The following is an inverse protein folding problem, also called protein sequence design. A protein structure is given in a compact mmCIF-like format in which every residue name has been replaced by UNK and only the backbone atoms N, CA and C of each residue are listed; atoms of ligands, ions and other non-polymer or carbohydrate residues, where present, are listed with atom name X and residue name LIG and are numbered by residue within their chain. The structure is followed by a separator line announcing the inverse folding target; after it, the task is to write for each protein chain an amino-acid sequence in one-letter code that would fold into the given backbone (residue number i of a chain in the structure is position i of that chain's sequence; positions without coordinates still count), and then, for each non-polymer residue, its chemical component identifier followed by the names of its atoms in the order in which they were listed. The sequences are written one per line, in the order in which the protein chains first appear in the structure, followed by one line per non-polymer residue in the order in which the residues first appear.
data_IF_678611533826
#
_entry.id   IF_678611533826
#
_cell.length_a   1.000
_cell.length_b   1.000
_cell.length_c   1.000
_cell.angle_alpha   90.00
_cell.angle_beta   90.00
_cell.angle_gamma   90.00
#
_symmetry.space_group_name_H-M   'P 1'
#
loop_
_entity.id
_entity.type
_entity.pdbx_description
1 polymer ?
#
# COMPACT_ATOMS: atom_id res chain seq x y z
N UNK A 1 -74.19 23.76 -12.12
CA UNK A 1 -74.09 24.00 -10.75
C UNK A 1 -74.64 23.09 -10.27
N UNK A 2 -73.35 22.04 -9.84
CA UNK A 2 -72.56 22.49 -9.32
C UNK A 2 -72.80 22.16 -7.08
N UNK A 3 -72.39 20.44 -7.15
CA UNK A 3 -72.99 19.88 -5.72
C UNK A 3 -71.61 19.53 -4.79
N UNK A 4 -71.23 20.42 -4.02
CA UNK A 4 -70.32 19.85 -3.08
C UNK A 4 -71.28 19.24 -2.21
N UNK A 5 -70.45 17.80 -1.73
CA UNK A 5 -70.17 17.48 -0.55
C UNK A 5 -69.26 15.96 -0.66
N UNK A 6 -68.10 15.99 0.14
CA UNK A 6 -67.95 14.99 1.12
C UNK A 6 -67.87 13.21 1.44
N UNK A 7 -66.86 12.89 0.48
CA UNK A 7 -66.45 11.39 0.99
C UNK A 7 -65.37 11.17 0.87
N UNK A 8 -64.48 10.89 1.62
CA UNK A 8 -63.28 10.41 1.65
C UNK A 8 -63.43 9.03 1.12
N UNK A 9 -62.46 8.19 0.15
CA UNK A 9 -62.58 6.87 -0.33
C UNK A 9 -61.20 6.36 0.53
N UNK A 10 -61.40 5.54 1.44
CA UNK A 10 -60.08 4.85 2.13
C UNK A 10 -60.29 3.29 0.86
N UNK A 11 -59.26 3.32 0.16
CA UNK A 11 -58.66 1.98 -0.40
C UNK A 11 -57.93 2.56 -1.59
N UNK A 12 -56.92 3.03 -1.66
CA UNK A 12 -55.72 3.64 -2.53
C UNK A 12 -54.14 2.31 -2.38
N UNK A 13 -54.25 1.08 -3.17
CA UNK A 13 -53.47 -0.12 -3.17
C UNK A 13 -52.12 0.67 -3.35
N UNK A 14 -50.97 0.52 -2.52
CA UNK A 14 -49.45 0.86 -2.96
C UNK A 14 -49.14 -0.05 -4.51
N UNK A 15 -48.32 0.80 -5.07
CA UNK A 15 -47.77 -0.04 -6.23
C UNK A 15 -46.78 -1.10 -5.74
N UNK A 16 -47.02 -2.33 -5.61
CA UNK A 16 -46.17 -3.55 -5.84
C UNK A 16 -44.34 -2.75 -5.76
N UNK A 17 -44.26 -3.66 -4.42
CA UNK A 17 -42.63 -4.16 -3.48
C UNK A 17 -42.70 -5.38 -4.93
N UNK A 18 -42.18 -5.21 -6.11
CA UNK A 18 -41.47 -6.69 -6.41
C UNK A 18 -40.10 -7.16 -5.69
N UNK A 19 -40.73 -7.96 -4.84
CA UNK A 19 -39.51 -8.86 -4.27
C UNK A 19 -39.36 -9.73 -5.14
N UNK A 20 -37.90 -9.78 -5.65
CA UNK A 20 -37.43 -10.67 -6.58
C UNK A 20 -36.52 -12.06 -5.88
N UNK A 21 -37.97 -12.86 -5.71
CA UNK A 21 -37.20 -13.35 -5.59
C UNK A 21 -36.59 -14.59 -6.18
N UNK A 22 -35.57 -14.64 -5.19
CA UNK A 22 -33.88 -15.21 -5.81
C UNK A 22 -34.05 -16.36 -6.10
N UNK A 23 -34.30 -17.10 -6.64
CA UNK A 23 -34.27 -18.74 -7.10
C UNK A 23 -33.23 -19.32 -6.52
N UNK A 24 -33.56 -19.63 -5.51
CA UNK A 24 -32.55 -20.66 -4.72
C UNK A 24 -31.18 -21.70 -6.21
N UNK A 25 -30.33 -21.57 -6.05
CA UNK A 25 -29.49 -22.18 -6.59
C UNK A 25 -29.94 -24.13 -6.35
N UNK A 26 -30.27 -24.87 -7.37
CA UNK A 26 -30.07 -25.90 -7.54
C UNK A 26 -28.53 -26.90 -6.16
N UNK A 27 -29.61 -27.92 -5.94
CA UNK A 27 -28.44 -28.31 -4.46
C UNK A 27 -27.52 -28.93 -5.43
N UNK A 28 -26.11 -28.38 -5.73
CA UNK A 28 -25.21 -28.99 -6.48
C UNK A 28 -24.06 -30.01 -5.31
N UNK A 29 -23.76 -31.09 -5.55
CA UNK A 29 -22.93 -32.22 -4.67
C UNK A 29 -21.94 -31.78 -4.01
N UNK A 30 -21.21 -31.69 -3.12
CA UNK A 30 -20.84 -31.11 -1.99
C UNK A 30 -19.64 -30.47 -3.02
N UNK A 31 -18.63 -32.06 -3.24
CA UNK A 31 -17.49 -31.55 -4.06
C UNK A 31 -17.68 -30.63 -5.26
N UNK A 32 -18.47 -30.50 -5.58
CA UNK A 32 -18.61 -29.48 -7.03
C UNK A 32 -18.86 -27.69 -6.01
N UNK A 33 -19.59 -28.13 -5.13
CA UNK A 33 -19.96 -26.69 -4.15
C UNK A 33 -18.45 -26.01 -3.86
N UNK A 34 -17.06 -27.28 -3.13
CA UNK A 34 -16.54 -27.05 -2.75
C UNK A 34 -15.24 -26.55 -3.47
N UNK A 35 -15.21 -27.44 -5.10
CA UNK A 35 -14.77 -26.87 -5.90
C UNK A 35 -14.64 -25.61 -6.42
N UNK A 36 -15.91 -25.45 -6.74
CA UNK A 36 -16.79 -23.90 -6.72
C UNK A 36 -16.32 -22.78 -6.23
N UNK A 37 -16.18 -23.08 -4.64
CA UNK A 37 -15.64 -21.98 -4.00
C UNK A 37 -14.64 -21.69 -3.81
N UNK A 38 -13.83 -23.14 -3.97
CA UNK A 38 -12.19 -22.88 -3.91
C UNK A 38 -11.91 -22.51 -5.31
N UNK A 39 -12.66 -22.67 -6.39
CA UNK A 39 -12.46 -21.64 -7.98
C UNK A 39 -12.74 -19.95 -7.90
N UNK A 40 -14.19 -19.94 -6.95
CA UNK A 40 -14.78 -18.60 -6.95
C UNK A 40 -13.75 -18.03 -5.87
N UNK A 41 -13.19 -18.54 -4.40
CA UNK A 41 -12.18 -18.17 -3.79
C UNK A 41 -10.07 -17.62 -4.89
N UNK A 42 -10.15 -18.45 -5.86
CA UNK A 42 -9.22 -18.55 -6.20
C UNK A 42 -9.18 -17.65 -7.63
N UNK A 43 -10.26 -17.67 -8.07
CA UNK A 43 -10.77 -16.68 -9.48
C UNK A 43 -12.15 -16.00 -9.22
N UNK A 44 -11.60 -15.44 -8.40
CA UNK A 44 -13.14 -14.16 -8.13
C UNK A 44 -13.81 -13.70 -9.42
N UNK A 45 -12.83 -12.95 -10.21
CA UNK A 45 -12.65 -12.90 -11.62
C UNK A 45 -11.79 -14.03 -12.67
N UNK A 46 -13.02 -14.31 -13.70
CA UNK A 46 -11.98 -15.73 -14.68
C UNK A 46 -11.58 -14.69 -15.37
N UNK A 47 -10.01 -14.00 -15.50
CA UNK A 47 -9.87 -13.10 -16.36
C UNK A 47 -10.29 -13.83 -17.97
N UNK A 48 -10.08 -14.67 -18.18
CA UNK A 48 -10.36 -14.97 -19.45
C UNK A 48 -11.66 -15.33 -20.32
N UNK A 49 -12.65 -15.17 -19.53
CA UNK A 49 -13.80 -14.81 -19.59
C UNK A 49 -14.21 -14.04 -21.20
N UNK A 50 -13.45 -12.68 -20.73
CA UNK A 50 -13.21 -11.69 -22.13
C UNK A 50 -12.43 -12.20 -23.23
N UNK A 51 -11.69 -13.25 -22.97
CA UNK A 51 -10.83 -13.83 -24.04
C UNK A 51 -11.60 -14.86 -24.93
N UNK A 52 -12.61 -15.46 -24.58
CA UNK A 52 -13.73 -16.14 -24.56
C UNK A 52 -14.29 -15.64 -25.34
N UNK A 53 -14.51 -15.27 -27.32
CA UNK A 53 -15.37 -15.23 -27.88
C UNK A 53 -14.90 -14.14 -28.83
N UNK A 54 -13.01 -13.68 -29.23
CA UNK A 54 -12.73 -12.58 -29.51
C UNK A 54 -11.48 -13.40 -30.69
N UNK A 55 -11.48 -12.93 -31.93
CA UNK A 55 -10.52 -12.91 -32.62
C UNK A 55 -9.16 -13.04 -32.25
N UNK A 56 -8.05 -14.11 -32.96
CA UNK A 56 -7.06 -14.31 -32.66
C UNK A 56 -5.87 -12.68 -32.19
N UNK A 57 -6.14 -12.34 -33.12
CA UNK A 57 -5.41 -10.75 -32.72
C UNK A 57 -5.73 -9.94 -31.75
N UNK A 58 -6.85 -9.90 -31.45
CA UNK A 58 -7.58 -9.55 -30.55
C UNK A 58 -7.82 -9.71 -29.21
N UNK A 59 -7.16 -11.23 -29.05
CA UNK A 59 -6.55 -11.92 -27.79
C UNK A 59 -5.42 -11.94 -27.43
N UNK A 60 -4.49 -11.79 -28.34
CA UNK A 60 -2.93 -10.73 -28.01
C UNK A 60 -3.12 -9.71 -27.45
N UNK A 61 -3.94 -8.51 -27.85
CA UNK A 61 -3.96 -7.21 -27.77
C UNK A 61 -4.94 -7.13 -26.04
N UNK A 62 -6.22 -7.51 -25.88
CA UNK A 62 -5.92 -8.02 -24.90
C UNK A 62 -5.18 -8.62 -23.70
N UNK A 63 -4.28 -9.68 -24.15
CA UNK A 63 -3.33 -10.42 -23.30
C UNK A 63 -2.27 -9.51 -22.82
N UNK A 64 -1.80 -8.34 -23.89
CA UNK A 64 -0.99 -7.23 -23.87
C UNK A 64 -1.16 -5.96 -22.51
N UNK A 65 -2.52 -5.73 -23.27
CA UNK A 65 -3.16 -4.56 -22.35
C UNK A 65 -3.17 -5.65 -20.81
N UNK A 66 -3.75 -6.75 -20.57
CA UNK A 66 -3.52 -7.44 -18.88
C UNK A 66 -2.14 -7.27 -18.52
N UNK A 67 -1.17 -7.71 -19.45
CA UNK A 67 0.33 -7.45 -18.40
C UNK A 67 0.77 -6.32 -18.71
N UNK A 68 0.34 -5.23 -19.24
CA UNK A 68 0.61 -3.76 -19.99
C UNK A 68 -0.57 -2.84 -19.44
N UNK A 69 -0.73 -2.64 -18.65
CA UNK A 69 -2.07 -1.46 -18.27
C UNK A 69 -1.60 -0.06 -18.70
N UNK A 70 -0.61 0.23 -19.05
CA UNK A 70 -0.34 1.61 -19.46
C UNK A 70 -1.08 1.83 -21.01
N UNK A 71 -0.56 0.87 -21.36
CA UNK A 71 -1.40 0.54 -23.13
C UNK A 71 -2.88 0.62 -23.33
N UNK A 72 -3.64 0.83 -21.94
CA UNK A 72 -5.31 0.80 -21.58
C UNK A 72 -5.66 2.17 -21.80
N UNK A 73 -4.39 2.96 -20.52
CA UNK A 73 -4.92 4.05 -20.39
C UNK A 73 -4.24 5.13 -20.48
N UNK A 74 -3.03 4.66 -20.97
CA UNK A 74 -1.99 6.04 -21.74
C UNK A 74 -3.04 6.67 -23.55
N UNK A 75 -3.74 5.80 -23.71
CA UNK A 75 -4.27 6.25 -24.88
C UNK A 75 -5.77 7.79 -24.82
N UNK A 76 -5.99 7.08 -23.68
CA UNK A 76 -7.37 7.93 -22.92
C UNK A 76 -7.25 8.84 -21.97
N UNK A 77 -6.06 9.61 -22.20
CA UNK A 77 -5.54 10.50 -21.20
C UNK A 77 -5.33 11.77 -21.30
N UNK A 78 -5.78 12.87 -20.77
CA UNK A 78 -6.18 14.08 -21.29
C UNK A 78 -5.17 15.24 -21.01
N UNK A 79 -4.86 16.09 -21.46
CA UNK A 79 -3.92 17.38 -20.56
C UNK A 79 -4.46 17.89 -19.31
N UNK A 80 -6.06 18.02 -18.99
CA UNK A 80 -6.11 18.30 -17.89
C UNK A 80 -5.80 17.33 -17.18
N UNK A 81 -5.71 16.15 -17.12
CA UNK A 81 -4.75 15.06 -15.89
C UNK A 81 -3.73 15.12 -15.69
N UNK A 82 -3.07 15.69 -16.86
CA UNK A 82 -1.63 15.13 -16.86
C UNK A 82 -1.50 17.21 -15.80
N UNK A 83 -2.00 17.76 -16.32
CA UNK A 83 -1.57 19.73 -15.10
C UNK A 83 -1.86 18.67 -13.44
N UNK A 84 -3.15 18.03 -12.82
CA UNK A 84 -3.28 17.95 -12.19
C UNK A 84 -2.03 16.33 -11.40
N UNK A 85 -1.58 15.47 -12.02
CA UNK A 85 -0.51 14.60 -11.90
C UNK A 85 1.05 14.87 -11.89
N UNK A 86 0.83 16.12 -12.29
CA UNK A 86 2.00 16.75 -12.19
C UNK A 86 2.29 17.30 -10.94
N UNK A 87 1.39 18.23 -10.27
CA UNK A 87 1.08 18.83 -9.12
C UNK A 87 1.48 17.92 -8.39
N UNK A 88 0.55 17.19 -8.35
CA UNK A 88 0.39 15.69 -7.22
C UNK A 88 2.24 14.95 -7.33
N UNK A 89 2.68 14.29 -8.27
CA UNK A 89 3.67 14.07 -8.65
C UNK A 89 5.01 14.76 -7.91
N UNK A 90 4.68 15.96 -8.47
CA UNK A 90 5.82 17.05 -7.50
C UNK A 90 6.05 16.99 -6.24
N UNK A 91 4.61 17.18 -5.63
CA UNK A 91 3.94 16.84 -4.65
C UNK A 91 4.95 15.75 -3.56
N UNK A 92 4.45 14.48 -3.66
CA UNK A 92 4.43 13.05 -3.48
C UNK A 92 6.42 12.83 -3.72
N UNK A 93 7.22 13.64 -5.18
CA UNK A 93 8.47 13.12 -5.09
C UNK A 93 9.36 14.28 -4.02
N UNK A 94 8.87 15.34 -3.94
CA UNK A 94 9.08 16.15 -2.79
C UNK A 94 9.15 15.45 -1.19
N UNK A 95 8.41 14.77 -1.01
CA UNK A 95 8.27 14.31 0.06
C UNK A 95 8.92 12.73 -0.01
N UNK A 96 8.89 11.89 -0.76
CA UNK A 96 9.95 11.04 -1.17
C UNK A 96 11.33 11.04 -1.05
N UNK A 97 11.70 11.75 -1.38
CA UNK A 97 13.13 11.77 -1.67
C UNK A 97 14.08 12.46 -0.23
N UNK A 98 13.25 13.08 0.36
CA UNK A 98 13.93 13.07 2.75
C UNK A 98 13.50 11.83 2.81
N UNK A 99 12.45 11.14 2.65
CA UNK A 99 12.08 10.20 3.27
C UNK A 99 12.81 9.00 2.79
N UNK A 100 12.87 8.49 1.67
CA UNK A 100 14.02 7.28 0.98
C UNK A 100 15.25 7.56 1.59
N UNK A 101 15.80 8.97 1.84
CA UNK A 101 17.23 9.17 2.08
C UNK A 101 17.21 8.74 3.74
N UNK A 102 16.48 9.25 4.38
CA UNK A 102 15.98 8.85 6.14
C UNK A 102 16.07 7.41 6.26
N UNK A 103 15.13 6.39 5.84
CA UNK A 103 14.89 4.93 5.28
C UNK A 103 16.19 4.51 5.08
N UNK A 104 16.97 4.83 4.45
CA UNK A 104 18.54 4.19 3.93
C UNK A 104 18.77 3.87 5.15
N UNK A 105 19.52 5.10 5.92
CA UNK A 105 20.26 5.50 7.24
C UNK A 105 19.85 4.68 8.23
N UNK A 106 18.39 4.61 8.40
CA UNK A 106 17.65 3.31 9.15
C UNK A 106 18.19 2.50 9.33
N UNK A 107 18.00 1.45 7.86
CA UNK A 107 18.81 0.26 7.53
C UNK A 107 20.58 0.04 7.27
N UNK A 108 21.25 1.24 7.78
CA UNK A 108 22.38 1.10 8.17
C UNK A 108 22.81 1.26 6.51
N UNK A 109 21.91 1.85 5.91
CA UNK A 109 22.26 1.36 3.86
C UNK A 109 22.91 3.12 3.70
N UNK A 110 23.68 3.40 2.63
CA UNK A 110 23.76 4.44 1.55
C UNK A 110 22.59 5.37 1.55
N UNK A 111 22.57 6.72 1.39
CA UNK A 111 21.10 7.05 1.83
C UNK A 111 20.97 7.07 -0.38
N UNK A 112 22.15 6.87 -0.83
CA UNK A 112 21.86 6.95 -2.77
C UNK A 112 20.71 5.50 -2.49
N UNK A 113 21.12 4.74 -1.95
CA UNK A 113 20.33 3.18 -2.56
C UNK A 113 18.46 3.61 -2.11
N UNK A 114 18.54 4.38 -0.63
CA UNK A 114 17.69 4.92 -0.53
C UNK A 114 16.56 5.97 -1.89
N UNK A 115 17.48 6.52 -2.50
CA UNK A 115 16.84 7.81 -3.71
C UNK A 115 16.70 6.89 -4.40
N UNK A 116 17.13 5.46 -5.07
CA UNK A 116 17.03 4.72 -6.45
C UNK A 116 15.89 4.21 -5.74
N UNK A 117 15.71 3.38 -4.16
CA UNK A 117 13.96 2.88 -3.93
C UNK A 117 13.27 3.95 -4.13
N UNK A 118 12.94 5.01 -3.90
CA UNK A 118 12.17 5.75 -4.30
C UNK A 118 11.76 6.45 -5.78
N UNK A 119 12.65 6.01 -6.55
CA UNK A 119 12.57 6.63 -7.60
C UNK A 119 12.17 5.14 -9.05
N UNK A 120 12.95 4.37 -8.67
CA UNK A 120 12.80 3.09 -9.30
C UNK A 120 11.37 2.45 -9.85
N UNK A 121 11.09 2.09 -8.19
CA UNK A 121 9.88 1.43 -7.99
C UNK A 121 8.59 1.75 -8.48
N UNK A 122 8.14 2.91 -8.38
CA UNK A 122 7.34 3.86 -9.10
C UNK A 122 7.04 4.44 -10.36
N UNK A 123 8.29 4.13 -11.05
CA UNK A 123 8.37 3.99 -12.45
C UNK A 123 8.46 2.28 -13.08
N UNK A 124 8.71 1.53 -12.54
CA UNK A 124 8.22 0.39 -13.25
C UNK A 124 6.96 -0.02 -12.51
N UNK A 125 6.12 0.65 -11.35
CA UNK A 125 5.04 0.08 -11.20
C UNK A 125 4.19 1.23 -12.07
N UNK A 126 4.32 2.46 -12.66
CA UNK A 126 3.65 2.97 -13.65
C UNK A 126 3.34 2.47 -15.03
N UNK A 127 3.94 1.20 -14.87
CA UNK A 127 4.04 0.56 -16.57
C UNK A 127 3.66 -1.05 -16.21
N UNK A 128 3.52 -1.50 -15.21
CA UNK A 128 2.75 -2.36 -14.97
C UNK A 128 1.83 -2.50 -13.67
N UNK A 129 1.67 -1.14 -13.10
CA UNK A 129 0.63 -1.16 -12.08
C UNK A 129 -0.86 -1.25 -12.48
N UNK A 130 -1.75 -2.12 -12.00
CA UNK A 130 -3.25 -2.02 -11.90
C UNK A 130 -3.51 -0.44 -12.26
N UNK A 131 -3.25 0.00 -10.44
CA UNK A 131 -4.29 0.91 -9.57
C UNK A 131 -2.92 1.91 -10.35
N UNK A 132 -3.93 3.27 -10.60
CA UNK A 132 -3.08 4.62 -10.83
C UNK A 132 -2.94 5.37 -9.60
N UNK A 133 -4.05 4.84 -8.80
CA UNK A 133 -3.69 5.80 -7.45
C UNK A 133 -2.82 5.64 -6.41
N UNK A 134 -1.99 4.28 -6.59
CA UNK A 134 -1.34 3.80 -5.48
C UNK A 134 0.57 3.93 -6.05
N UNK A 135 0.93 5.15 -5.05
CA UNK A 135 2.31 5.64 -4.59
C UNK A 135 2.82 4.61 -4.21
N UNK A 136 4.24 3.63 -5.22
CA UNK A 136 4.66 2.89 -4.55
C UNK A 136 6.27 3.65 -3.79
N UNK A 137 6.86 3.48 -3.14
CA UNK A 137 8.08 3.77 -2.68
C UNK A 137 8.82 2.54 -1.35
N UNK A 138 9.57 3.41 -0.65
CA UNK A 138 10.18 2.92 0.59
C UNK A 138 9.61 2.71 1.50
N UNK A 139 9.22 2.12 2.60
CA UNK A 139 8.61 1.78 3.88
C UNK A 139 9.52 2.12 4.93
N UNK A 140 9.23 2.69 5.70
CA UNK A 140 9.97 2.86 7.76
C UNK A 140 10.27 1.69 7.90
N UNK A 141 8.85 0.92 7.86
CA UNK A 141 9.21 -0.27 8.97
C UNK A 141 9.89 -1.82 8.16
N UNK A 142 10.18 -1.59 7.36
CA UNK A 142 10.65 -2.65 5.82
C UNK A 142 12.05 -2.50 6.10
N UNK A 143 12.48 -1.41 6.13
CA UNK A 143 13.92 -0.64 6.19
C UNK A 143 14.79 -0.85 7.71
N UNK A 144 13.61 -0.50 8.37
CA UNK A 144 14.57 -0.91 10.15
C UNK A 144 14.42 -2.47 9.94
N UNK A 145 13.37 -3.36 9.48
CA UNK A 145 13.92 -4.67 9.83
C UNK A 145 14.87 -5.23 9.14
N UNK A 146 15.08 -4.82 7.68
CA UNK A 146 16.39 -5.33 6.63
C UNK A 146 17.23 -4.95 7.63
N UNK A 147 17.52 -3.60 8.70
CA UNK A 147 18.56 -2.76 9.02
C UNK A 147 19.11 -4.17 10.29
N UNK A 148 17.97 -4.54 11.04
CA UNK A 148 18.11 -5.04 12.33
C UNK A 148 18.17 -6.48 11.81
N UNK A 149 17.96 -6.98 10.61
CA UNK A 149 18.28 -8.61 9.99
C UNK A 149 19.79 -8.32 9.38
N UNK A 150 20.32 -7.71 8.92
CA UNK A 150 22.13 -7.88 8.45
C UNK A 150 22.39 -7.42 9.34
N UNK A 151 22.48 -6.21 10.16
CA UNK A 151 23.27 -5.92 11.50
C UNK A 151 23.62 -7.14 12.13
N UNK A 152 22.86 -8.17 12.71
CA UNK A 152 22.81 -9.37 13.17
C UNK A 152 24.37 -10.11 12.60
N UNK A 153 23.82 -10.25 11.23
CA UNK A 153 25.32 -11.12 10.59
C UNK A 153 26.20 -10.29 10.26
N UNK A 154 26.34 -9.22 9.68
CA UNK A 154 27.44 -8.50 9.38
C UNK A 154 27.28 -7.02 9.95
N UNK A 155 28.36 -6.63 10.42
CA UNK A 155 28.90 -4.95 11.27
C UNK A 155 29.04 -4.02 9.82
N UNK A 156 28.24 -3.19 9.79
CA UNK A 156 28.24 -2.21 8.66
C UNK A 156 29.52 -1.59 8.50
N UNK A 157 29.90 -1.02 9.67
CA UNK A 157 31.21 -0.53 9.86
C UNK A 157 32.74 -1.26 9.69
N UNK A 158 32.73 -2.34 9.90
CA UNK A 158 33.36 -3.64 9.69
C UNK A 158 33.77 -3.97 8.36
N UNK A 159 32.56 -4.10 7.65
CA UNK A 159 32.47 -4.43 6.27
C UNK A 159 31.46 -4.21 5.17
N UNK A 160 31.51 -2.57 4.82
CA UNK A 160 30.76 -1.91 4.10
C UNK A 160 30.21 -2.81 2.87
N UNK A 161 30.97 -3.43 2.39
CA UNK A 161 31.00 -4.08 1.09
C UNK A 161 30.04 -5.22 1.06
N UNK A 162 30.50 -5.99 2.34
CA UNK A 162 30.34 -7.53 2.79
C UNK A 162 28.49 -7.30 2.83
N UNK A 163 28.15 -6.19 3.74
CA UNK A 163 26.75 -5.42 4.31
C UNK A 163 25.91 -5.12 2.88
N UNK A 164 26.76 -4.32 2.47
CA UNK A 164 25.69 -4.17 0.54
C UNK A 164 25.45 -5.40 -0.04
N UNK A 165 26.16 -6.42 -0.36
CA UNK A 165 26.33 -7.70 -1.14
C UNK A 165 25.04 -8.51 -0.02
N UNK A 166 25.24 -8.25 1.07
CA UNK A 166 24.09 -9.22 1.60
C UNK A 166 22.71 -8.25 1.62
N UNK A 167 22.46 -7.28 1.96
CA UNK A 167 21.60 -6.13 1.20
C UNK A 167 20.73 -6.88 -0.03
N UNK A 168 21.30 -6.75 -1.13
CA UNK A 168 20.68 -6.89 -2.30
C UNK A 168 20.87 -8.45 -2.64
N UNK A 169 21.61 -9.32 -2.04
CA UNK A 169 21.05 -10.71 -2.01
C UNK A 169 19.71 -10.85 -1.22
N UNK A 170 19.75 -10.37 -0.30
CA UNK A 170 18.14 -10.67 0.74
C UNK A 170 17.03 -10.20 0.14
N UNK A 171 16.99 -8.88 -0.69
CA UNK A 171 16.06 -8.26 -1.38
C UNK A 171 15.58 -8.85 -2.90
N UNK A 172 17.00 -9.47 -3.39
CA UNK A 172 16.89 -10.28 -4.71
C UNK A 172 15.61 -11.46 -4.39
N UNK A 173 16.12 -12.15 -3.18
CA UNK A 173 15.26 -12.97 -2.84
C UNK A 173 13.95 -13.10 -2.04
N UNK A 174 14.12 -11.91 -1.37
CA UNK A 174 12.50 -10.88 -1.16
C UNK A 174 11.47 -10.88 -2.54
N UNK A 175 12.25 -10.31 -3.59
CA UNK A 175 11.59 -10.05 -4.72
C UNK A 175 11.43 -11.26 -5.82
N UNK A 176 12.28 -12.57 -5.50
CA UNK A 176 11.26 -13.29 -6.34
C UNK A 176 10.80 -14.42 -5.26
N UNK A 177 10.53 -14.61 -4.36
CA UNK A 177 9.63 -15.03 -3.69
C UNK A 177 8.36 -14.44 -3.62
N UNK A 178 8.44 -12.82 -3.44
CA UNK A 178 7.16 -12.02 -3.75
C UNK A 178 6.56 -12.14 -5.46
N UNK A 179 7.20 -12.03 -6.04
CA UNK A 179 7.05 -12.68 -7.88
C UNK A 179 7.10 -13.93 -7.73
N UNK A 180 7.09 -15.12 -6.86
CA UNK A 180 6.79 -16.54 -7.11
C UNK A 180 4.90 -16.31 -6.29
N UNK A 181 4.59 -15.87 -5.51
CA UNK A 181 3.35 -15.63 -4.39
C UNK A 181 2.52 -14.84 -5.42
N UNK A 182 3.40 -13.85 -6.05
CA UNK A 182 2.02 -13.40 -7.58
C UNK A 182 1.63 -14.29 -8.52
N UNK A 183 2.58 -14.81 -8.97
CA UNK A 183 2.17 -15.92 -10.05
C UNK A 183 1.56 -17.10 -9.42
N UNK A 184 1.87 -17.70 -7.78
CA UNK A 184 0.93 -18.30 -7.41
C UNK A 184 -0.67 -17.59 -7.43
N UNK A 185 -0.94 -16.81 -7.43
CA UNK A 185 -2.13 -15.88 -7.04
C UNK A 185 -2.52 -15.88 -5.68
N UNK A 186 -1.03 -16.06 -4.29
CA UNK A 186 -1.47 -16.35 -3.66
C UNK A 186 -1.90 -14.94 -2.66
N UNK A 187 -1.98 -14.17 -3.22
CA UNK A 187 -2.76 -12.84 -2.61
C UNK A 187 -4.15 -13.60 -1.64
N UNK A 188 -5.27 -14.66 -2.25
CA UNK A 188 -6.18 -14.58 -1.89
C UNK A 188 -5.94 -15.08 -0.01
N UNK A 189 -4.76 -15.24 0.16
CA UNK A 189 -4.01 -15.60 1.74
C UNK A 189 -4.74 -14.68 2.38
N UNK A 190 -4.42 -13.09 2.01
CA UNK A 190 -4.65 -11.63 2.71
C UNK A 190 -6.14 -11.19 2.74
N UNK A 191 -6.92 -12.30 2.01
CA UNK A 191 -8.56 -12.31 2.19
C UNK A 191 -8.96 -12.74 3.39
N UNK A 192 -8.13 -14.15 4.07
CA UNK A 192 -8.29 -14.61 5.46
C UNK A 192 -7.49 -14.17 6.51
N UNK A 193 -7.03 -13.05 6.07
CA UNK A 193 -6.68 -12.18 7.64
C UNK A 193 -7.68 -11.39 8.34
N UNK A 194 -8.24 -11.51 9.16
CA UNK A 194 -9.25 -10.92 9.97
C UNK A 194 -8.85 -9.52 9.91
N UNK A 195 -9.84 -8.62 9.91
CA UNK A 195 -9.86 -7.39 10.24
C UNK A 195 -8.87 -6.91 11.52
N UNK A 196 -9.16 -7.66 12.40
CA UNK A 196 -8.45 -7.33 13.39
C UNK A 196 -7.33 -7.07 13.63
N UNK A 197 -6.55 -8.92 12.80
CA UNK A 197 -5.71 -8.43 12.76
C UNK A 197 -4.63 -7.64 11.92
N UNK A 198 -5.10 -7.11 10.61
CA UNK A 198 -5.08 -6.20 9.99
C UNK A 198 -5.30 -4.52 10.80
N UNK A 199 -6.24 -4.43 11.40
CA UNK A 199 -6.13 -3.20 12.37
C UNK A 199 -5.04 -3.12 13.02
N UNK A 200 -4.76 -4.36 13.89
CA UNK A 200 -3.31 -4.58 14.75
C UNK A 200 -2.21 -4.24 14.07
N UNK A 201 -1.94 -4.69 13.26
CA UNK A 201 -1.00 -4.89 12.42
C UNK A 201 -0.11 -3.32 11.79
N UNK A 202 -1.56 -2.72 10.98
CA UNK A 202 -1.70 -1.50 10.71
C UNK A 202 -0.87 -0.62 12.37
N UNK A 203 -1.50 -0.35 13.30
CA UNK A 203 -1.59 0.12 14.17
C UNK A 203 -0.02 0.00 14.79
N UNK A 204 0.34 -1.23 15.30
CA UNK A 204 1.87 -1.65 15.43
C UNK A 204 2.68 -1.05 14.34
N UNK A 205 2.49 -1.07 12.64
CA UNK A 205 3.37 -0.05 11.98
C UNK A 205 3.51 1.34 12.14
N UNK A 206 1.64 1.86 12.65
CA UNK A 206 1.98 3.22 12.75
C UNK A 206 2.96 3.73 14.16
N UNK A 207 3.03 3.06 15.22
CA UNK A 207 3.74 2.92 16.39
C UNK A 207 5.39 2.87 16.12
N UNK A 208 5.39 2.53 14.98
CA UNK A 208 7.23 2.11 14.82
C UNK A 208 7.38 3.43 13.94
N UNK A 209 6.29 3.54 12.84
CA UNK A 209 6.43 5.12 12.13
C UNK A 209 6.49 6.04 12.81
N UNK A 210 5.83 6.27 14.02
CA UNK A 210 5.71 7.50 14.89
C UNK A 210 7.09 7.59 15.47
N UNK A 211 7.52 6.49 16.37
CA UNK A 211 8.56 6.20 17.02
C UNK A 211 9.94 6.76 16.01
N UNK A 212 10.05 6.18 14.27
CA UNK A 212 10.73 6.94 13.50
C UNK A 212 10.50 8.03 13.11
N UNK A 213 9.94 8.96 13.56
CA UNK A 213 9.95 10.68 13.07
C UNK A 213 9.94 11.55 14.50
N UNK A 214 10.24 10.75 15.71
CA UNK A 214 10.92 11.17 16.84
C UNK A 214 12.38 11.28 17.12
N UNK A 215 13.07 9.94 16.41
CA UNK A 215 14.31 9.75 15.93
C UNK A 215 14.81 11.37 15.39
N UNK A 216 14.17 11.44 14.29
CA UNK A 216 14.27 12.96 13.49
C UNK A 216 13.88 14.44 14.21
N UNK A 217 12.90 14.03 14.85
CA UNK A 217 12.47 15.62 15.71
C UNK A 217 13.65 15.53 16.79
N UNK A 218 14.44 14.44 17.39
CA UNK A 218 15.07 14.74 18.80
C UNK A 218 16.58 14.99 18.26
N UNK A 219 17.02 14.81 16.99
CA UNK A 219 18.31 14.65 16.61
C UNK A 219 19.84 14.44 17.54
N UNK A 220 19.17 13.00 17.61
CA UNK A 220 20.48 12.84 18.56
C UNK A 220 21.57 12.22 17.75
N UNK A 221 22.39 12.39 17.47
CA UNK A 221 23.64 12.28 17.01
C UNK A 221 24.03 10.49 17.14
N UNK A 222 23.67 10.11 18.14
CA UNK A 222 24.29 8.69 18.65
C UNK A 222 22.58 8.04 18.81
N UNK A 223 22.22 7.72 18.64
CA UNK A 223 20.59 6.74 18.34
C UNK A 223 20.93 5.20 18.17
N UNK A 224 21.34 4.92 19.06
CA UNK A 224 21.29 3.53 19.27
C UNK A 224 20.11 2.30 17.74
N UNK A 225 21.15 1.56 17.50
CA UNK A 225 20.91 0.54 16.62
C UNK A 225 19.84 -0.27 16.33
N UNK A 226 19.07 -0.26 17.77
CA UNK A 226 18.17 -1.29 18.60
C UNK A 226 17.10 -0.77 17.86
N UNK A 227 15.74 -1.99 17.47
CA UNK A 227 14.62 -1.70 17.04
C UNK A 227 13.85 -1.88 18.38
N UNK A 228 14.34 -1.72 19.42
CA UNK A 228 13.60 -2.26 20.55
C UNK A 228 12.61 -0.70 20.90
N UNK A 229 11.29 -1.17 21.01
CA UNK A 229 10.70 0.31 21.53
C UNK A 229 11.01 0.52 23.34
N UNK A 230 11.24 -0.11 23.90
CA UNK A 230 12.04 -0.52 25.07
C UNK A 230 13.56 0.58 25.03
N UNK A 231 14.26 -0.04 24.56
CA UNK A 231 15.58 0.90 24.31
C UNK A 231 15.68 2.38 23.43
N UNK A 232 14.19 2.59 22.52
CA UNK A 232 14.39 4.20 22.20
C UNK A 232 13.29 4.75 23.34
N UNK A 233 12.87 4.46 24.64
CA UNK A 233 12.05 4.40 25.57
C UNK A 233 12.85 4.79 26.57
N UNK A 234 13.93 4.23 26.79
CA UNK A 234 15.11 4.20 27.42
C UNK A 234 16.00 5.64 27.58
N UNK A 235 16.45 5.75 25.89
CA UNK A 235 17.17 6.41 25.53
C UNK A 235 16.45 7.69 25.47
N UNK A 236 15.04 7.81 25.33
CA UNK A 236 14.89 9.47 25.68
C UNK A 236 14.56 9.74 26.66
N UNK A 237 14.21 8.70 27.84
CA UNK A 237 14.21 9.13 29.17
C UNK A 237 15.00 9.06 29.71
N UNK A 238 16.45 9.09 29.32
CA UNK A 238 17.52 9.14 29.71
C UNK A 238 18.29 10.06 29.62
N UNK A 239 18.20 10.99 28.08
CA UNK A 239 18.46 12.42 27.53
C UNK A 239 17.27 13.49 27.71
N UNK A 240 16.91 13.22 28.43
CA UNK A 240 15.69 14.23 28.72
C UNK A 240 16.40 16.07 29.10
N UNK A 241 17.32 15.72 29.56
CA UNK A 241 17.98 17.23 29.81
C UNK A 241 18.65 17.59 28.42
N UNK A 242 18.82 16.89 27.60
CA UNK A 242 19.56 17.83 26.55
C UNK A 242 18.40 17.50 24.96
N UNK A 243 17.30 17.66 25.50
CA UNK A 243 16.35 17.29 24.17
C UNK A 243 16.12 18.75 24.16
N UNK A 244 16.39 19.45 22.96
CA UNK A 244 16.25 20.56 22.28
C UNK A 244 13.78 20.62 22.37
N UNK A 245 13.37 20.79 23.56
CA UNK A 245 12.47 20.85 22.92
C UNK A 245 11.59 21.79 22.91
N UNK A 246 12.26 23.56 22.28
CA UNK A 246 11.63 24.00 21.78
C UNK A 246 11.25 23.78 19.84
N UNK A 247 12.65 23.17 19.32
CA UNK A 247 12.40 22.41 18.09
C UNK A 247 11.87 21.46 17.51
N UNK A 248 11.37 21.03 18.74
CA UNK A 248 10.70 19.83 18.65
C UNK A 248 9.07 20.14 18.26
N UNK A 249 8.72 21.19 19.20
CA UNK A 249 7.39 21.82 19.78
C UNK A 249 7.61 22.75 18.27
N UNK A 250 8.11 23.74 18.00
CA UNK A 250 8.15 24.28 16.70
C UNK A 250 7.78 23.78 15.57
N UNK A 251 8.23 22.19 15.01
CA UNK A 251 8.22 21.85 14.32
C UNK A 251 7.45 20.89 14.21
N UNK A 252 6.75 20.18 15.35
CA UNK A 252 5.15 19.38 15.19
C UNK A 252 3.97 20.46 15.55
N UNK A 253 4.15 21.71 15.75
CA UNK A 253 2.96 22.65 16.04
C UNK A 253 2.91 23.24 14.25
N UNK A 254 3.67 23.48 13.21
CA UNK A 254 4.09 23.95 12.23
C UNK A 254 3.30 22.62 10.96
N UNK A 255 4.01 21.59 11.44
CA UNK A 255 3.88 20.24 10.49
C UNK A 255 2.89 19.20 10.74
N UNK A 256 2.14 19.66 11.23
CA UNK A 256 0.65 18.91 11.74
C UNK A 256 -0.63 19.05 10.70
N UNK A 257 -0.20 20.67 10.57
CA UNK A 257 -1.27 21.28 10.00
C UNK A 257 -1.20 21.18 8.16
N UNK A 258 -0.19 20.95 7.71
CA UNK A 258 0.85 20.54 6.72
C UNK A 258 0.48 19.49 6.13
N UNK A 259 0.74 18.54 7.01
CA UNK A 259 0.22 17.02 6.74
C UNK A 259 -1.28 16.90 6.00
N UNK A 260 -2.18 17.27 7.08
CA UNK A 260 -3.53 17.29 6.88
C UNK A 260 -4.01 17.76 5.67
N UNK A 261 -3.23 18.81 5.39
CA UNK A 261 -3.49 19.79 3.77
C UNK A 261 -3.35 18.93 2.48
N UNK A 262 -2.53 17.93 2.99
CA UNK A 262 -1.84 16.80 1.60
C UNK A 262 -2.57 15.87 1.89
N UNK A 263 -3.24 15.62 2.75
CA UNK A 263 -3.90 14.01 2.55
C UNK A 263 -5.67 14.28 2.22
N UNK A 264 -5.88 15.76 2.23
CA UNK A 264 -7.36 15.94 1.76
C UNK A 264 -7.40 16.61 0.60
#
# INVERSE_FOLDING_TARGET
MGTEDNTFPQGAEEPHRRHHAVEAPEPQPFLKSLQYSVKETLFPDDPFRQFKNQTTSRQVVLGLKYFLPILEWAPRYNFKLFKSDLIAGITIASLAIPQGISYAKLANLPPILGLYSSFVPPLVYAVLGSSKDLAVGTVAVGSLLTGAMLSKEVDAEKDPKLYLHLAFTATFFAGVLEASLGIFRLGFIVDFLSHATIVGFMGGAATVVSLQQLKGIFGLKHFTEATDVISVMRSVFSQTHQVCLFSALDLGFNFLPFNSCIVY
#
